data_IF_226095897654
#
_entry.id   IF_226095897654
#
_cell.length_a   1.000
_cell.length_b   1.000
_cell.length_c   1.000
_cell.angle_alpha   90.00
_cell.angle_beta   90.00
_cell.angle_gamma   90.00
#
_symmetry.space_group_name_H-M   'P 1'
#
loop_
_entity.id
_entity.type
_entity.pdbx_description
1 polymer ?
#
# COMPACT_ATOMS: atom_id res chain seq x y z
N UNK A 1 25.16 42.32 -8.46
CA UNK A 1 26.98 41.45 -8.31
C UNK A 1 26.77 41.00 -6.49
N UNK A 2 26.40 41.99 -5.65
CA UNK A 2 27.10 41.61 -4.12
C UNK A 2 25.99 40.70 -3.47
N UNK A 3 24.70 40.88 -3.73
CA UNK A 3 23.48 40.14 -3.72
C UNK A 3 23.57 38.49 -3.82
N UNK A 4 23.80 38.57 -5.08
CA UNK A 4 24.18 37.34 -6.02
C UNK A 4 25.05 36.18 -4.99
N UNK A 5 26.63 36.83 -4.17
CA UNK A 5 27.54 36.41 -4.11
C UNK A 5 27.13 36.15 -2.36
N UNK A 6 26.58 36.99 -1.82
CA UNK A 6 25.83 36.49 -0.62
C UNK A 6 24.78 35.61 -0.38
N UNK A 7 24.10 35.18 -1.15
CA UNK A 7 23.36 34.28 -1.53
C UNK A 7 23.56 32.87 -2.03
N UNK A 8 24.79 33.26 -2.68
CA UNK A 8 25.60 31.60 -2.93
C UNK A 8 26.08 31.42 -1.87
N UNK A 9 26.60 32.23 -0.90
CA UNK A 9 27.45 31.98 -0.21
C UNK A 9 26.36 31.39 1.18
N UNK A 10 24.85 31.61 1.37
CA UNK A 10 23.78 30.58 1.96
C UNK A 10 23.58 29.56 1.68
N UNK A 11 23.36 29.32 -0.18
CA UNK A 11 23.68 28.08 -0.87
C UNK A 11 24.69 27.14 -0.45
N UNK A 12 26.07 27.77 -0.02
CA UNK A 12 27.46 27.14 0.23
C UNK A 12 27.21 26.54 1.40
N UNK A 13 26.61 27.58 2.49
CA UNK A 13 26.62 27.13 3.90
C UNK A 13 25.92 26.12 3.73
N UNK A 14 25.15 25.79 2.97
CA UNK A 14 23.70 24.58 3.30
C UNK A 14 24.57 23.12 2.77
N UNK A 15 25.90 23.58 1.88
CA UNK A 15 26.02 22.36 1.23
C UNK A 15 27.57 21.95 2.31
N UNK A 16 27.81 22.73 3.03
CA UNK A 16 29.06 22.60 4.23
C UNK A 16 28.91 21.91 5.33
N UNK A 17 27.53 21.90 5.72
CA UNK A 17 26.56 20.95 6.86
C UNK A 17 25.92 19.58 5.69
N UNK A 18 25.97 19.55 5.00
CA UNK A 18 25.98 17.95 3.72
C UNK A 18 27.43 17.44 4.18
N UNK A 19 28.40 17.88 3.99
CA UNK A 19 29.85 17.16 3.84
C UNK A 19 30.28 17.49 2.43
N UNK A 20 31.08 18.43 2.32
CA UNK A 20 32.26 18.98 1.03
C UNK A 20 31.91 18.14 0.11
N UNK A 21 32.11 16.95 0.05
CA UNK A 21 31.97 15.59 -0.96
C UNK A 21 30.64 15.35 -1.37
N UNK A 22 29.41 15.00 -0.63
CA UNK A 22 28.07 15.11 -0.94
C UNK A 22 27.95 16.08 -1.88
N UNK A 23 28.16 17.41 -1.39
CA UNK A 23 27.70 18.64 -1.59
C UNK A 23 28.35 19.43 -3.10
N UNK A 24 29.78 18.89 -3.71
CA UNK A 24 30.04 18.87 -4.80
C UNK A 24 29.74 18.22 -5.84
N UNK A 25 29.27 17.15 -5.58
CA UNK A 25 28.54 16.06 -6.21
C UNK A 25 27.24 16.39 -6.87
N UNK A 26 26.17 16.59 -5.67
CA UNK A 26 25.24 17.20 -6.32
C UNK A 26 25.09 18.50 -7.13
N UNK A 27 26.12 19.01 -6.43
CA UNK A 27 26.69 20.67 -7.81
C UNK A 27 26.75 20.05 -9.01
N UNK A 28 27.48 19.18 -9.22
CA UNK A 28 28.23 18.50 -10.75
C UNK A 28 26.96 18.02 -11.23
N UNK A 29 26.23 17.32 -10.65
CA UNK A 29 25.03 16.45 -11.32
C UNK A 29 23.97 17.23 -11.60
N UNK A 30 23.62 17.62 -11.13
CA UNK A 30 22.21 18.84 -10.74
C UNK A 30 22.08 19.86 -11.81
N UNK A 31 23.43 20.45 -11.61
CA UNK A 31 23.76 21.81 -12.27
C UNK A 31 23.21 22.99 -11.33
N UNK A 32 24.08 24.06 -11.44
CA UNK A 32 23.25 25.44 -10.67
C UNK A 32 22.45 25.92 -10.86
N UNK A 33 21.95 25.57 -11.61
CA UNK A 33 20.63 26.79 -11.76
C UNK A 33 19.17 26.22 -11.43
N UNK A 34 19.17 24.64 -11.60
CA UNK A 34 18.62 24.10 -10.42
C UNK A 34 18.03 24.06 -9.30
N UNK A 35 19.47 23.66 -8.86
CA UNK A 35 19.58 23.78 -7.39
C UNK A 35 19.53 25.40 -6.45
N UNK A 36 19.96 26.13 -7.72
CA UNK A 36 19.59 27.15 -7.19
C UNK A 36 18.08 27.59 -7.15
N UNK A 37 17.41 27.69 -7.91
CA UNK A 37 15.42 27.76 -8.24
C UNK A 37 15.16 26.87 -7.32
N UNK A 38 15.72 25.68 -6.95
CA UNK A 38 14.78 25.18 -5.97
C UNK A 38 15.21 25.44 -4.16
N UNK A 39 16.46 26.24 -4.21
CA UNK A 39 16.70 26.70 -2.89
C UNK A 39 15.87 27.89 -2.78
N UNK A 40 15.43 28.75 -4.07
CA UNK A 40 15.04 29.68 -3.65
C UNK A 40 13.63 29.66 -3.39
N UNK A 41 12.73 28.55 -3.87
CA UNK A 41 11.60 28.27 -3.48
C UNK A 41 11.22 27.66 -2.73
N UNK A 42 11.88 26.47 -2.19
CA UNK A 42 11.89 25.87 -0.80
C UNK A 42 11.99 25.71 0.50
N UNK A 43 11.74 25.34 1.36
CA UNK A 43 12.34 25.50 2.50
C UNK A 43 13.65 24.96 2.69
N UNK A 44 14.84 25.88 3.39
CA UNK A 44 15.88 24.92 3.34
C UNK A 44 16.35 23.65 3.99
N UNK A 45 15.44 23.65 5.13
CA UNK A 45 15.30 22.53 6.19
C UNK A 45 14.69 21.19 5.33
N UNK A 46 13.67 21.89 4.51
CA UNK A 46 13.25 20.45 3.71
C UNK A 46 14.80 19.77 2.92
N UNK A 47 14.91 20.32 1.58
CA UNK A 47 15.95 20.54 1.35
C UNK A 47 17.26 19.27 2.19
N UNK A 48 17.66 20.19 3.26
CA UNK A 48 18.33 19.93 4.18
C UNK A 48 18.47 17.77 4.55
N UNK A 49 17.03 18.28 4.98
CA UNK A 49 16.87 16.93 5.76
C UNK A 49 16.49 15.92 4.23
N UNK A 50 15.96 16.03 3.21
CA UNK A 50 16.13 14.92 1.97
C UNK A 50 17.51 14.77 1.62
N UNK A 51 18.26 16.09 1.45
CA UNK A 51 20.23 15.19 1.45
C UNK A 51 20.82 14.68 2.46
N UNK A 52 19.95 14.65 3.90
CA UNK A 52 20.65 13.77 4.78
C UNK A 52 20.15 12.29 4.90
N UNK A 53 18.86 12.43 4.55
CA UNK A 53 18.37 10.75 4.49
C UNK A 53 18.05 9.97 2.84
N UNK A 54 18.51 11.02 2.14
CA UNK A 54 18.49 10.14 0.51
C UNK A 54 19.70 9.97 0.22
N UNK A 55 19.87 8.80 -0.61
CA UNK A 55 21.96 8.75 -0.74
C UNK A 55 21.36 9.69 -2.45
N UNK A 56 22.57 9.80 -2.74
CA UNK A 56 23.53 10.26 -3.89
C UNK A 56 22.26 10.59 -5.10
N UNK A 57 22.49 9.29 -5.93
CA UNK A 57 21.86 8.48 -6.79
C UNK A 57 20.30 9.12 -6.49
N UNK A 58 19.37 8.41 -5.76
CA UNK A 58 18.27 8.93 -5.60
C UNK A 58 17.82 10.08 -5.61
N UNK A 59 18.68 11.46 -4.98
CA UNK A 59 18.28 12.54 -5.29
C UNK A 59 18.39 13.09 -6.49
N UNK A 60 19.66 12.74 -7.27
CA UNK A 60 19.92 12.99 -8.52
C UNK A 60 18.59 12.74 -9.37
N UNK A 61 18.19 11.48 -9.05
CA UNK A 61 16.92 11.00 -10.49
C UNK A 61 15.83 11.29 -9.50
N UNK A 62 15.49 11.52 -8.65
CA UNK A 62 14.03 12.87 -7.76
C UNK A 62 14.30 13.89 -8.35
N UNK A 63 15.37 14.70 -8.38
CA UNK A 63 15.17 15.88 -8.87
C UNK A 63 15.35 15.89 -10.32
N UNK A 64 15.86 15.55 -11.33
CA UNK A 64 15.81 15.01 -12.45
C UNK A 64 14.54 14.91 -13.05
N UNK A 65 14.00 14.06 -12.83
CA UNK A 65 12.73 13.45 -13.57
C UNK A 65 11.78 13.97 -13.09
N UNK A 66 11.72 14.11 -12.04
CA UNK A 66 10.07 15.14 -11.68
C UNK A 66 10.41 16.60 -12.26
N UNK A 67 9.34 17.45 -13.18
CA UNK A 67 9.34 18.83 -13.19
C UNK A 67 9.05 19.39 -11.77
N UNK A 68 10.00 20.38 -11.98
CA UNK A 68 10.37 21.74 -11.02
C UNK A 68 9.18 22.34 -10.27
N UNK A 69 7.80 22.44 -10.74
CA UNK A 69 6.74 23.30 -10.22
C UNK A 69 6.35 22.12 -9.31
N UNK A 70 6.30 20.88 -10.17
CA UNK A 70 5.85 19.72 -9.36
C UNK A 70 6.36 18.86 -7.98
N UNK A 71 7.85 19.40 -8.19
CA UNK A 71 8.69 19.35 -6.64
C UNK A 71 8.39 20.45 -6.10
N UNK A 72 8.25 21.80 -6.39
CA UNK A 72 8.20 22.97 -5.47
C UNK A 72 7.12 22.28 -4.95
N UNK A 73 5.96 22.30 -5.49
CA UNK A 73 4.56 21.79 -4.81
C UNK A 73 4.73 20.45 -3.31
N UNK A 74 5.36 19.47 -4.51
CA UNK A 74 5.74 18.56 -3.19
C UNK A 74 6.56 18.76 -2.02
N UNK A 75 7.21 19.60 -2.50
CA UNK A 75 8.59 19.53 -1.25
C UNK A 75 7.99 20.86 -0.36
N UNK A 76 6.94 21.69 -0.38
CA UNK A 76 6.07 22.29 0.18
C UNK A 76 5.12 22.19 1.00
N UNK A 77 4.09 21.03 0.29
CA UNK A 77 3.01 20.97 0.68
C UNK A 77 3.46 19.24 1.83
N UNK A 78 4.37 18.23 1.51
CA UNK A 78 4.44 16.94 2.17
C UNK A 78 5.70 17.25 3.25
N UNK A 79 5.62 16.55 4.11
CA UNK A 79 6.57 16.16 4.96
C UNK A 79 7.53 15.78 4.44
N UNK A 80 9.03 16.18 4.78
CA UNK A 80 10.21 15.85 4.45
C UNK A 80 10.44 14.32 4.48
N UNK A 81 9.84 14.18 5.62
CA UNK A 81 10.19 12.50 6.26
C UNK A 81 9.31 11.51 5.00
N UNK A 82 8.01 12.06 4.36
CA UNK A 82 7.29 11.35 3.88
C UNK A 82 7.38 11.21 2.68
N UNK A 83 8.13 12.50 2.06
CA UNK A 83 9.07 12.89 0.51
C UNK A 83 10.16 11.18 1.17
N UNK A 84 11.04 11.29 2.20
CA UNK A 84 12.29 10.79 2.04
C UNK A 84 11.57 9.32 2.02
N UNK A 85 10.96 8.94 2.48
CA UNK A 85 10.13 7.63 2.46
C UNK A 85 9.75 6.57 1.15
N UNK A 86 8.57 7.93 0.76
CA UNK A 86 8.40 7.94 -0.37
C UNK A 86 9.36 7.16 -1.36
N UNK A 87 10.37 8.11 -2.08
CA UNK A 87 11.19 8.32 -2.83
C UNK A 87 12.73 7.04 -2.36
N UNK A 88 12.04 6.34 -0.92
CA UNK A 88 12.99 4.72 -1.11
C UNK A 88 12.63 3.70 -1.25
N UNK A 89 11.13 3.99 -1.02
CA UNK A 89 10.22 2.75 -0.92
C UNK A 89 9.49 2.60 -2.42
N UNK A 90 9.38 3.04 -3.27
CA UNK A 90 8.42 3.34 -4.55
C UNK A 90 9.39 3.49 -5.50
N UNK A 91 9.55 2.77 -6.43
CA UNK A 91 10.53 2.81 -7.84
C UNK A 91 10.16 4.15 -7.90
N UNK A 92 11.36 4.51 -8.89
CA UNK A 92 11.47 6.01 -9.47
C UNK A 92 10.97 5.99 -10.18
N UNK A 93 10.26 5.54 -10.90
CA UNK A 93 9.00 5.60 -12.49
C UNK A 93 7.83 5.95 -11.89
N UNK A 94 6.90 5.54 -11.01
CA UNK A 94 6.11 4.90 -10.55
C UNK A 94 5.84 6.44 -9.31
N UNK A 95 6.67 6.70 -9.03
CA UNK A 95 6.77 7.54 -7.85
C UNK A 95 6.95 9.06 -8.94
N UNK A 96 7.40 9.22 -10.17
CA UNK A 96 7.04 10.08 -11.27
C UNK A 96 5.87 10.41 -11.98
N UNK A 97 5.29 9.04 -11.79
CA UNK A 97 3.50 8.90 -12.41
C UNK A 97 2.91 9.60 -11.24
N UNK A 98 2.77 9.26 -10.26
CA UNK A 98 1.88 9.37 -9.20
C UNK A 98 2.40 11.17 -8.57
N UNK A 99 3.43 11.59 -8.54
CA UNK A 99 3.68 12.73 -8.47
C UNK A 99 3.25 13.99 -9.29
N UNK A 100 3.17 13.57 -10.96
CA UNK A 100 2.68 13.82 -11.78
C UNK A 100 1.48 13.86 -12.06
N UNK A 101 0.67 13.45 -11.59
CA UNK A 101 -0.72 12.80 -11.68
C UNK A 101 -1.64 12.88 -10.31
N UNK A 102 -1.30 13.25 -9.20
CA UNK A 102 -1.99 13.52 -8.09
C UNK A 102 -1.35 14.60 -7.32
N UNK A 103 -2.56 15.67 -7.48
CA UNK A 103 -2.19 16.91 -5.97
C UNK A 103 -1.27 16.96 -4.98
N UNK A 104 -0.45 17.17 -5.15
CA UNK A 104 0.79 17.44 -3.56
C UNK A 104 -0.17 17.61 -2.52
N UNK A 105 -1.32 18.05 -2.25
CA UNK A 105 -1.99 17.77 -1.27
C UNK A 105 -2.93 16.55 -0.79
N UNK A 106 -2.97 15.98 -1.78
CA UNK A 106 -3.38 14.62 -1.80
C UNK A 106 -2.61 13.53 -1.57
N UNK A 107 -1.47 13.72 -1.65
CA UNK A 107 -0.26 12.74 -1.04
C UNK A 107 -0.35 13.01 0.13
N UNK A 108 -0.01 14.34 0.42
CA UNK A 108 0.19 14.86 1.83
C UNK A 108 -0.60 14.52 2.87
N UNK A 109 -2.45 14.27 2.65
CA UNK A 109 -3.14 14.17 3.00
C UNK A 109 -3.38 12.96 3.43
N UNK A 110 -2.97 11.68 2.48
CA UNK A 110 -2.99 10.37 2.54
C UNK A 110 -1.99 10.27 3.59
N UNK A 111 -0.49 10.47 3.20
CA UNK A 111 0.51 10.14 4.50
C UNK A 111 0.23 10.69 5.53
N UNK A 112 -0.65 11.93 5.74
CA UNK A 112 -0.72 11.92 7.46
C UNK A 112 -1.87 11.31 7.66
N UNK A 113 -3.01 10.75 7.62
CA UNK A 113 -4.11 10.25 7.60
C UNK A 113 -4.01 8.44 7.83
N UNK A 114 -3.37 8.02 6.66
CA UNK A 114 -3.26 6.37 6.81
C UNK A 114 -1.64 6.06 7.25
N UNK A 115 -1.00 6.89 7.19
CA UNK A 115 0.46 6.69 7.41
C UNK A 115 1.40 6.57 6.12
N UNK A 116 2.83 6.90 6.53
CA UNK A 116 3.58 6.71 4.90
C UNK A 116 3.79 5.19 4.46
N UNK A 117 3.89 4.80 5.07
CA UNK A 117 4.01 3.03 5.28
C UNK A 117 3.30 2.55 4.69
N UNK A 118 1.95 2.89 5.41
CA UNK A 118 0.17 1.89 4.83
C UNK A 118 0.46 3.05 2.79
N UNK A 119 0.22 4.37 3.32
CA UNK A 119 0.04 5.09 1.87
C UNK A 119 1.36 4.44 0.65
N UNK A 120 2.25 4.22 1.09
CA UNK A 120 3.56 3.65 0.03
C UNK A 120 3.19 1.65 -0.03
N UNK A 121 3.04 1.42 0.82
CA UNK A 121 2.23 -0.04 0.57
C UNK A 121 0.67 -0.14 -0.43
N UNK A 122 0.01 0.38 -0.39
CA UNK A 122 -1.17 0.35 -1.23
C UNK A 122 -0.68 0.81 -2.65
N UNK A 123 -0.21 2.25 -2.79
CA UNK A 123 0.02 2.61 -3.85
C UNK A 123 1.26 1.99 -4.84
N UNK A 124 1.92 0.96 -3.64
CA UNK A 124 3.13 0.19 -4.97
C UNK A 124 2.41 -1.12 -5.03
N UNK A 125 2.11 -1.77 -4.25
CA UNK A 125 1.56 -2.77 -4.58
C UNK A 125 0.03 -2.91 -5.19
N UNK A 126 -0.85 -1.85 -5.19
CA UNK A 126 -2.16 -1.49 -5.90
C UNK A 126 -1.27 -1.81 -7.80
N UNK A 127 0.04 -0.64 -7.89
CA UNK A 127 0.08 -0.23 -9.23
C UNK A 127 -0.23 1.06 -9.06
N UNK A 128 1.05 1.88 -9.74
CA UNK A 128 0.74 3.16 -9.95
C UNK A 128 -0.51 3.79 -11.15
N UNK A 129 -0.21 2.98 -11.62
CA UNK A 129 -1.48 3.33 -12.86
C UNK A 129 -3.02 3.01 -12.34
N UNK A 130 -2.94 1.74 -12.00
CA UNK A 130 -4.42 1.73 -11.12
C UNK A 130 -4.69 2.56 -9.90
N UNK A 131 -3.49 2.73 -9.02
CA UNK A 131 -3.70 3.88 -7.77
C UNK A 131 -4.42 5.17 -8.62
N UNK A 132 -3.60 5.67 -9.65
CA UNK A 132 -4.46 6.90 -10.10
C UNK A 132 -5.62 6.96 -10.66
N UNK A 133 -5.73 5.98 -10.72
CA UNK A 133 -7.22 5.89 -11.91
C UNK A 133 -8.31 5.65 -10.41
N UNK A 134 -7.99 4.48 -10.10
CA UNK A 134 -8.55 4.48 -8.75
C UNK A 134 -8.95 5.57 -7.38
N UNK A 135 -7.81 6.29 -7.41
CA UNK A 135 -8.22 8.21 -6.69
C UNK A 135 -8.65 8.66 -7.43
N UNK A 136 -8.56 8.92 -8.75
CA UNK A 136 -10.12 9.76 -9.53
C UNK A 136 -11.10 9.23 -9.32
N UNK A 137 -11.64 7.99 -9.54
CA UNK A 137 -13.27 7.17 -9.49
C UNK A 137 -13.27 7.49 -8.19
N UNK A 138 -12.70 6.42 -7.17
CA UNK A 138 -13.52 6.45 -5.98
C UNK A 138 -13.01 7.92 -5.16
N UNK A 139 -12.11 9.16 -5.39
CA UNK A 139 -11.87 9.93 -4.48
C UNK A 139 -10.87 9.71 -3.38
N UNK A 140 -10.20 10.78 -3.11
CA UNK A 140 -8.98 10.49 -2.22
C UNK A 140 -9.67 10.10 -0.50
N UNK A 141 -10.48 10.81 -0.39
CA UNK A 141 -11.47 10.41 1.40
C UNK A 141 -11.93 9.37 1.11
N UNK A 142 -12.82 8.77 0.35
CA UNK A 142 -12.91 7.87 0.23
C UNK A 142 -11.86 6.34 0.00
N UNK A 143 -10.71 6.99 -0.30
CA UNK A 143 -9.86 6.01 -0.11
C UNK A 143 -8.75 5.43 1.05
N UNK A 144 -8.44 6.87 1.78
CA UNK A 144 -8.28 7.11 2.96
C UNK A 144 -9.28 6.29 3.55
N UNK A 145 -10.38 6.72 4.26
CA UNK A 145 -11.65 6.15 4.77
C UNK A 145 -11.84 4.66 4.66
N UNK A 146 -11.26 4.08 3.37
CA UNK A 146 -10.75 2.54 3.21
C UNK A 146 -9.82 2.14 3.93
N UNK A 147 -8.72 2.30 4.03
CA UNK A 147 -7.21 1.94 4.45
C UNK A 147 -7.41 2.48 5.95
N UNK A 148 -8.24 3.43 6.29
CA UNK A 148 -9.02 3.04 8.13
C UNK A 148 -9.15 2.37 8.68
N UNK A 149 -10.04 1.90 7.60
CA UNK A 149 -10.58 0.51 7.93
C UNK A 149 -10.49 -0.64 8.23
N UNK A 150 -9.48 -1.12 6.91
CA UNK A 150 -9.23 -2.34 6.77
C UNK A 150 -7.64 -2.15 6.66
N UNK A 151 -6.42 -3.32 6.88
CA UNK A 151 -5.30 -2.90 6.98
C UNK A 151 -4.82 -3.22 5.38
N UNK A 152 -3.45 -2.51 4.71
CA UNK A 152 -3.90 -2.60 3.07
C UNK A 152 -3.63 -4.34 2.83
N UNK A 153 -2.98 -5.23 3.77
CA UNK A 153 -2.90 -6.66 2.83
C UNK A 153 -3.97 -7.07 2.53
N UNK A 154 -5.51 -6.71 3.36
CA UNK A 154 -6.54 -7.21 3.42
C UNK A 154 -7.48 -6.41 2.16
N UNK A 155 -6.91 -5.46 2.34
CA UNK A 155 -7.65 -4.28 1.52
C UNK A 155 -7.07 -4.84 -0.18
N UNK A 156 -5.76 -4.48 -1.02
CA UNK A 156 -5.06 -4.86 -1.44
C UNK A 156 -5.32 -6.05 -2.61
N UNK A 157 -6.04 -7.61 -2.27
CA UNK A 157 -6.28 -8.28 -2.74
C UNK A 157 -7.61 -7.93 -3.36
N UNK A 158 -8.66 -7.19 -2.62
CA UNK A 158 -10.06 -7.22 -2.94
C UNK A 158 -9.98 -5.69 -4.18
N UNK A 159 -9.60 -4.82 -3.84
CA UNK A 159 -9.36 -3.42 -4.75
C UNK A 159 -8.17 -3.98 -6.17
N UNK A 160 -7.61 -5.00 -6.47
CA UNK A 160 -6.45 -5.72 -7.33
C UNK A 160 -7.78 -6.45 -8.11
N UNK A 161 -9.08 -6.92 -7.73
CA UNK A 161 -9.52 -7.56 -8.38
C UNK A 161 -10.87 -6.90 -8.95
N UNK A 162 -10.98 -5.86 -8.55
CA UNK A 162 -11.80 -4.74 -9.04
C UNK A 162 -11.41 -3.91 -9.80
N UNK A 163 -11.93 -3.42 -11.13
CA UNK A 163 -11.80 -2.25 -11.85
C UNK A 163 -11.96 -0.79 -10.85
N UNK A 164 -11.04 0.15 -11.64
CA UNK A 164 -11.46 1.40 -11.01
C UNK A 164 -12.80 1.75 -10.74
N UNK A 165 -13.30 1.62 -12.35
CA UNK A 165 -15.38 2.27 -12.72
C UNK A 165 -15.54 1.25 -11.56
N UNK A 166 -15.51 0.13 -11.58
CA UNK A 166 -16.32 -0.84 -10.65
C UNK A 166 -16.19 -0.26 -9.23
N UNK A 167 -15.03 0.33 -8.64
CA UNK A 167 -14.40 0.34 -6.99
C UNK A 167 -15.92 1.90 -7.31
N UNK A 168 -15.59 2.39 -8.14
CA UNK A 168 -16.44 4.10 -8.20
C UNK A 168 -18.22 3.89 -8.13
N UNK A 169 -18.13 2.78 -9.06
CA UNK A 169 -19.29 2.01 -9.08
C UNK A 169 -19.97 1.94 -7.70
N UNK A 170 -19.57 0.69 -6.72
CA UNK A 170 -19.18 0.49 -5.96
C UNK A 170 -19.66 1.64 -4.53
N UNK A 171 -18.98 2.35 -4.51
CA UNK A 171 -18.69 2.94 -3.60
C UNK A 171 -19.85 4.05 -3.46
N UNK A 172 -20.11 4.28 -4.68
CA UNK A 172 -21.28 5.16 -5.04
C UNK A 172 -22.28 4.83 -5.06
N UNK A 173 -22.34 3.33 -4.99
CA UNK A 173 -24.33 2.66 -4.72
C UNK A 173 -24.58 1.80 -3.42
N UNK A 174 -23.30 1.84 -2.49
CA UNK A 174 -23.40 0.94 -1.75
C UNK A 174 -22.65 1.45 -0.54
N UNK A 175 -21.67 2.78 -1.12
CA UNK A 175 -20.84 3.32 -0.16
C UNK A 175 -19.60 2.72 0.50
N UNK A 176 -18.65 3.34 1.10
CA UNK A 176 -17.87 3.23 1.46
C UNK A 176 -17.46 2.04 2.83
N UNK A 177 -17.91 1.79 3.62
CA UNK A 177 -18.10 1.17 4.53
C UNK A 177 -18.38 -0.49 4.30
N UNK A 178 -18.92 -0.41 3.10
CA UNK A 178 -19.68 -2.07 2.50
C UNK A 178 -18.40 -2.95 2.55
N UNK A 179 -17.90 -2.42 1.43
CA UNK A 179 -15.97 -3.67 1.72
C UNK A 179 -15.77 -3.97 2.80
N UNK A 180 -15.50 -3.06 3.87
CA UNK A 180 -14.90 -3.45 5.01
C UNK A 180 -15.54 -4.38 5.89
N UNK A 181 -16.77 -4.33 6.08
CA UNK A 181 -17.94 -5.17 6.46
C UNK A 181 -17.54 -6.39 5.38
N UNK A 182 -17.94 -6.38 4.97
CA UNK A 182 -17.76 -7.77 3.66
C UNK A 182 -16.74 -8.71 4.21
N UNK A 183 -15.24 -7.84 4.30
CA UNK A 183 -14.25 -9.01 4.69
C UNK A 183 -14.27 -8.77 5.74
N UNK A 184 -15.26 -8.24 6.92
CA UNK A 184 -15.16 -8.94 8.35
C UNK A 184 -15.77 -10.11 8.34
N UNK A 185 -16.86 -10.08 7.47
CA UNK A 185 -17.68 -11.40 7.58
C UNK A 185 -17.53 -12.64 7.23
N UNK A 186 -16.89 -12.58 5.50
CA UNK A 186 -16.49 -13.46 4.44
C UNK A 186 -15.29 -13.67 4.89
N UNK A 187 -14.47 -12.72 5.04
CA UNK A 187 -12.86 -13.26 5.08
C UNK A 187 -12.45 -12.53 3.44
N UNK A 188 -11.57 -11.83 3.03
CA UNK A 188 -10.56 -11.63 2.08
C UNK A 188 -10.88 -12.71 0.59
N UNK A 189 -10.28 -13.73 0.82
CA UNK A 189 -10.96 -14.95 -0.09
C UNK A 189 -12.05 -15.31 -0.26
N UNK A 190 -12.78 -15.43 0.51
CA UNK A 190 -15.17 -15.52 0.17
C UNK A 190 -15.10 -14.30 -0.58
N UNK A 191 -14.88 -13.04 -0.24
CA UNK A 191 -15.46 -11.90 -0.97
C UNK A 191 -14.75 -12.08 -2.21
N UNK A 192 -13.51 -12.24 -2.21
CA UNK A 192 -12.88 -12.83 -4.12
C UNK A 192 -13.64 -14.00 -5.02
N UNK A 193 -13.84 -14.84 -3.94
CA UNK A 193 -14.60 -15.89 -4.74
C UNK A 193 -16.03 -15.34 -5.08
N UNK A 194 -16.50 -14.58 -4.15
CA UNK A 194 -18.15 -14.02 -4.40
C UNK A 194 -18.12 -12.75 -5.52
N UNK A 195 -17.11 -11.89 -5.68
CA UNK A 195 -16.59 -11.18 -7.25
C UNK A 195 -16.47 -12.07 -8.08
N UNK A 196 -15.82 -13.20 -8.06
CA UNK A 196 -15.75 -13.89 -9.62
C UNK A 196 -16.66 -14.94 -9.85
N UNK A 197 -17.38 -15.46 -8.88
CA UNK A 197 -18.24 -16.43 -9.34
C UNK A 197 -18.87 -16.07 -10.07
N UNK A 198 -20.12 -14.70 -10.23
CA UNK A 198 -20.87 -14.26 -10.70
C UNK A 198 -20.69 -13.05 -11.38
N UNK A 199 -19.44 -12.28 -11.30
CA UNK A 199 -19.25 -11.26 -12.00
C UNK A 199 -20.16 -9.88 -11.19
N UNK A 200 -19.37 -8.71 -11.35
CA UNK A 200 -19.63 -7.64 -10.78
C UNK A 200 -20.74 -6.92 -10.89
N UNK A 201 -21.56 -6.95 -11.64
CA UNK A 201 -23.24 -6.54 -12.21
C UNK A 201 -23.90 -7.13 -11.00
N UNK A 202 -24.01 -8.84 -11.47
CA UNK A 202 -25.05 -9.54 -10.89
C UNK A 202 -24.46 -9.64 -9.32
N UNK A 203 -23.23 -9.52 -8.46
CA UNK A 203 -23.26 -9.55 -7.29
C UNK A 203 -23.73 -8.09 -6.67
N UNK A 204 -23.34 -7.32 -7.61
CA UNK A 204 -23.99 -5.94 -6.94
C UNK A 204 -25.73 -5.80 -7.20
N UNK A 205 -26.34 -6.29 -7.84
CA UNK A 205 -27.84 -6.34 -7.83
C UNK A 205 -28.45 -7.33 -6.74
N UNK A 206 -27.18 -8.85 -6.60
CA UNK A 206 -27.85 -9.43 -5.47
C UNK A 206 -27.93 -8.45 -4.07
N UNK A 207 -26.89 -8.09 -3.65
CA UNK A 207 -26.76 -7.22 -2.62
C UNK A 207 -27.57 -5.91 -2.84
N UNK A 208 -28.53 -5.54 -3.85
CA UNK A 208 -29.26 -4.71 -4.00
C UNK A 208 -30.48 -5.27 -3.93
N UNK A 209 -31.05 -6.09 -3.75
CA UNK A 209 -32.02 -6.79 -3.93
C UNK A 209 -32.14 -7.66 -1.97
N UNK A 210 -31.38 -8.32 -1.59
CA UNK A 210 -31.22 -8.33 -0.49
C UNK A 210 -31.01 -7.79 0.68
N UNK A 211 -30.10 -6.52 0.19
CA UNK A 211 -28.65 -5.81 1.58
C UNK A 211 -27.34 -6.53 2.40
N UNK A 212 -27.14 -5.75 2.67
CA UNK A 212 -25.71 -6.10 2.94
C UNK A 212 -26.12 -7.30 4.59
N UNK A 213 -26.69 -6.40 5.49
CA UNK A 213 -26.77 -7.53 6.72
C UNK A 213 -27.52 -8.65 6.46
N UNK A 214 -28.77 -8.93 5.19
CA UNK A 214 -29.48 -10.01 4.67
C UNK A 214 -28.31 -11.28 4.01
N UNK A 215 -27.74 -10.46 3.26
CA UNK A 215 -26.84 -11.11 2.43
C UNK A 215 -25.36 -12.31 3.30
N UNK A 216 -25.20 -11.22 4.47
CA UNK A 216 -24.55 -11.83 5.57
C UNK A 216 -25.32 -12.98 6.58
N UNK A 217 -26.27 -12.66 6.86
CA UNK A 217 -27.15 -13.57 7.61
C UNK A 217 -27.42 -14.34 6.51
N UNK A 218 -28.18 -14.40 5.20
CA UNK A 218 -28.11 -15.59 4.29
C UNK A 218 -26.64 -16.53 3.84
N UNK A 219 -25.49 -15.95 3.66
CA UNK A 219 -24.42 -16.39 3.65
C UNK A 219 -24.16 -17.49 4.88
N UNK A 220 -24.35 -17.16 5.94
CA UNK A 220 -24.01 -18.19 7.36
C UNK A 220 -24.54 -19.06 8.07
N UNK A 221 -26.53 -19.23 6.93
CA UNK A 221 -26.98 -20.15 7.16
C UNK A 221 -26.77 -20.93 6.24
N UNK A 222 -26.57 -20.53 4.81
CA UNK A 222 -26.22 -21.36 4.06
C UNK A 222 -25.17 -22.25 4.25
N UNK A 223 -24.12 -21.48 4.97
CA UNK A 223 -22.80 -22.17 5.41
C UNK A 223 -23.03 -23.51 6.05
N UNK A 224 -23.72 -23.53 7.22
CA UNK A 224 -24.74 -24.35 8.06
C UNK A 224 -25.82 -25.80 7.68
N UNK A 225 -26.14 -25.01 6.08
CA UNK A 225 -27.11 -25.73 5.03
C UNK A 225 -26.42 -27.22 4.75
N UNK A 226 -26.73 -28.61 4.86
CA UNK A 226 -26.35 -29.42 4.11
C UNK A 226 -27.15 -29.51 2.81
N UNK A 227 -26.76 -29.26 2.02
CA UNK A 227 -26.68 -28.27 0.39
C UNK A 227 -26.88 -29.81 0.00
N UNK A 228 -28.06 -30.28 -0.84
CA UNK A 228 -28.02 -31.67 -1.45
C UNK A 228 -26.94 -31.26 -2.62
N UNK A 229 -26.20 -32.32 -3.16
CA UNK A 229 -25.12 -32.15 -4.25
C UNK A 229 -23.81 -31.46 -3.92
N UNK A 230 -23.41 -30.61 -2.85
CA UNK A 230 -21.95 -30.58 -2.33
C UNK A 230 -22.03 -31.99 -1.35
N UNK A 231 -20.97 -33.02 -2.22
CA UNK A 231 -20.74 -34.13 -1.28
C UNK A 231 -19.17 -33.44 -0.60
N UNK A 232 -19.15 -34.09 0.58
CA UNK A 232 -18.00 -33.00 1.44
C UNK A 232 -16.99 -33.17 0.47
N UNK A 233 -15.92 -32.16 0.78
CA UNK A 233 -14.60 -32.49 0.22
C UNK A 233 -14.49 -33.49 1.79
N UNK A 234 -14.27 -34.90 1.21
CA UNK A 234 -13.32 -35.00 2.14
C UNK A 234 -12.07 -35.05 3.03
N UNK A 235 -12.10 -34.72 4.14
CA UNK A 235 -11.04 -33.85 5.14
C UNK A 235 -10.58 -35.74 4.94
N UNK A 236 -9.35 -35.78 3.89
CA UNK A 236 -8.90 -37.39 4.20
C UNK A 236 -8.13 -37.48 5.34
N UNK A 237 -8.56 -38.63 6.12
CA UNK A 237 -7.99 -38.55 7.63
C UNK A 237 -5.86 -38.86 7.09
N UNK A 238 -5.42 -37.89 7.60
CA UNK A 238 -3.46 -38.22 7.61
C UNK A 238 -3.71 -39.55 8.26
N UNK A 239 -3.33 -40.45 7.01
CA UNK A 239 -2.61 -41.75 8.00
C UNK A 239 -2.29 -41.84 8.90
N UNK A 240 -2.64 -42.74 9.79
CA UNK A 240 -1.53 -43.07 10.55
C UNK A 240 -0.09 -44.21 10.16
N UNK A 241 0.68 -43.39 10.22
CA UNK A 241 2.09 -44.17 9.82
C UNK A 241 2.15 -45.42 10.83
N UNK A 242 1.60 -46.46 10.48
CA UNK A 242 2.33 -47.76 11.48
C UNK A 242 3.98 -47.97 10.76
N UNK A 243 4.68 -47.64 11.73
CA UNK A 243 6.42 -47.83 12.01
C UNK A 243 5.78 -49.54 12.98
N UNK A 244 6.11 -50.55 11.93
CA UNK A 244 7.07 -51.68 13.02
C UNK A 244 6.91 -51.51 14.60
N UNK A 245 6.06 -53.64 14.13
CA UNK A 245 5.99 -54.32 15.00
C UNK A 245 7.82 -54.93 15.87
N UNK A 246 7.98 -54.47 16.86
CA UNK A 246 9.08 -55.56 17.52
C UNK A 246 8.21 -55.99 18.66
N UNK A 247 7.62 -57.11 18.53
CA UNK A 247 6.87 -58.12 19.88
C UNK A 247 8.49 -58.91 20.47
N UNK A 248 8.25 -58.71 21.72
CA UNK A 248 8.62 -59.55 22.42
C UNK A 248 8.39 -59.16 24.22
N UNK A 249 7.87 -60.21 25.01
CA UNK A 249 6.82 -59.99 26.32
C UNK A 249 7.64 -59.57 27.66
N UNK A 250 6.82 -59.34 28.39
CA UNK A 250 7.23 -59.58 29.89
C UNK A 250 6.40 -60.72 30.33
N UNK A 251 7.63 -61.41 30.90
CA UNK A 251 7.31 -62.28 32.35
C UNK A 251 5.86 -62.36 32.77
N UNK A 252 6.16 -63.94 33.03
CA UNK A 252 5.62 -64.66 34.04
C UNK A 252 6.21 -65.32 34.80
N UNK A 253 5.76 -65.33 36.40
CA UNK A 253 6.64 -66.22 37.45
C UNK A 253 6.14 -67.32 37.44
N UNK A 254 7.14 -68.22 38.13
CA UNK A 254 6.90 -68.85 39.58
C UNK A 254 7.46 -70.32 39.56
N UNK A 255 8.55 -70.37 40.41
CA UNK A 255 8.77 -71.57 41.90
C UNK A 255 9.35 -72.61 41.09
N UNK A 256 9.93 -73.55 41.76
CA UNK A 256 10.96 -74.01 42.82
C UNK A 256 11.30 -75.09 42.75
N UNK A 257 12.69 -75.44 43.93
CA UNK A 257 12.97 -76.77 44.37
C UNK A 257 13.52 -77.40 43.38
N UNK A 258 15.16 -78.37 43.54
CA UNK A 258 15.97 -78.96 44.51
C UNK A 258 17.28 -78.23 44.13
#
# INVERSE_FOLDING_TARGET
MKKVINQIGKALEYLDKLGTGKSFQLFRSLGYEKLYSLSEKVDHKTLLYISQNLDEKTIVEFLNRIPEETLVLLLSTVKPGDITYFANSIPMDDLVLLSTSLPASDIAEMALKTGKESSAELLKNIGPSKSIALLKEVGVQNFIELSLQIPATELIPVVQELTPEQSGIWIRKRGVGDIPRLIQAFGVQNLLLFLRTLGFEKNLHIMGVLGLEELIELAYTIAGMKLPGRTAAEKKPRKKSKKVSKKKPAVKKKKNIK
#
